data_IF_824347725321
#
_entry.id   IF_824347725321
#
_cell.length_a   1.000
_cell.length_b   1.000
_cell.length_c   1.000
_cell.angle_alpha   90.00
_cell.angle_beta   90.00
_cell.angle_gamma   90.00
#
_symmetry.space_group_name_H-M   'P 1'
#
loop_
_entity.id
_entity.type
_entity.pdbx_description
1 polymer ?
#
# COMPACT_ATOMS: atom_id res chain seq x y z
N UNK A 1 -6.15 5.09 -22.40
CA UNK A 1 -5.26 5.00 -21.34
C UNK A 1 -5.31 3.44 -20.93
N UNK A 2 -4.63 3.00 -20.63
CA UNK A 2 -4.65 1.62 -19.90
C UNK A 2 -3.58 0.94 -18.67
N UNK A 3 -4.55 0.98 -18.29
CA UNK A 3 -4.02 0.81 -16.40
C UNK A 3 -3.40 -0.97 -16.64
N UNK A 4 -1.95 -1.14 -17.32
CA UNK A 4 -1.65 -2.06 -17.29
C UNK A 4 -0.99 -2.83 -16.23
N UNK A 5 -1.30 -4.65 -15.51
CA UNK A 5 -1.01 -4.96 -14.60
C UNK A 5 0.22 -5.60 -15.21
N UNK A 6 1.16 -5.71 -14.19
CA UNK A 6 2.41 -6.89 -14.47
C UNK A 6 2.73 -7.61 -13.44
N UNK A 7 2.65 -8.86 -13.49
CA UNK A 7 2.17 -9.77 -12.59
C UNK A 7 3.54 -10.81 -12.39
N UNK A 8 4.57 -10.58 -11.25
CA UNK A 8 5.64 -11.09 -10.68
C UNK A 8 5.19 -12.61 -10.31
N UNK A 9 6.60 -13.18 -10.28
CA UNK A 9 6.16 -14.85 -9.70
C UNK A 9 6.24 -14.72 -8.02
N UNK A 10 5.38 -15.70 -7.75
CA UNK A 10 4.83 -15.51 -6.71
C UNK A 10 4.64 -17.11 -6.32
N UNK A 11 6.24 -17.67 -5.01
CA UNK A 11 6.26 -19.02 -4.48
C UNK A 11 5.85 -19.14 -3.62
N UNK A 12 5.66 -20.37 -3.25
CA UNK A 12 4.62 -21.03 -2.26
C UNK A 12 5.11 -20.64 -0.89
N UNK A 13 6.12 -19.73 -0.72
CA UNK A 13 5.78 -19.18 0.95
C UNK A 13 4.84 -17.86 1.15
N UNK A 14 4.51 -17.32 -0.56
CA UNK A 14 3.25 -16.51 -0.09
C UNK A 14 2.20 -16.55 -0.31
N UNK A 15 1.78 -17.79 -1.22
CA UNK A 15 0.66 -18.23 -1.30
C UNK A 15 -0.69 -18.20 -0.27
N UNK A 16 -0.47 -18.43 1.26
CA UNK A 16 -1.41 -18.96 2.42
C UNK A 16 -1.68 -17.18 2.41
N UNK A 17 -0.76 -16.17 2.25
CA UNK A 17 -0.72 -14.73 2.19
C UNK A 17 -1.83 -14.35 1.28
N UNK A 18 -1.14 -14.12 0.22
CA UNK A 18 -2.19 -14.21 -0.69
C UNK A 18 -3.47 -14.21 -0.93
N UNK A 19 -3.72 -15.52 -0.71
CA UNK A 19 -5.32 -16.17 -0.64
C UNK A 19 -6.01 -15.55 0.34
N UNK A 20 -5.48 -15.21 1.57
CA UNK A 20 -5.69 -14.54 2.94
C UNK A 20 -6.49 -13.03 2.46
N UNK A 21 -5.19 -12.55 1.48
CA UNK A 21 -5.90 -10.94 0.91
C UNK A 21 -6.94 -10.78 0.06
N UNK A 22 -6.86 -11.84 -0.98
CA UNK A 22 -7.67 -12.23 -2.52
C UNK A 22 -8.85 -12.37 -1.44
N UNK A 23 -9.07 -13.12 -0.47
CA UNK A 23 -10.76 -13.19 0.24
C UNK A 23 -11.03 -11.98 0.36
N UNK A 24 -10.87 -10.85 0.81
CA UNK A 24 -10.90 -9.72 1.63
C UNK A 24 -11.01 -8.51 0.41
N UNK A 25 -10.55 -8.72 -0.89
CA UNK A 25 -10.32 -7.99 -1.90
C UNK A 25 -11.70 -7.31 -2.16
N UNK A 26 -13.03 -8.12 -2.40
CA UNK A 26 -13.98 -6.99 -2.42
C UNK A 26 -14.48 -6.25 -1.53
N UNK A 27 -14.11 -6.37 0.12
CA UNK A 27 -14.15 -5.93 0.91
C UNK A 27 -13.98 -4.51 0.63
N UNK A 28 -12.73 -4.24 0.56
CA UNK A 28 -11.56 -2.99 0.08
C UNK A 28 -12.43 -2.17 -0.89
N UNK A 29 -12.55 -2.85 -1.93
CA UNK A 29 -13.30 -2.68 -3.09
C UNK A 29 -14.73 -1.40 -2.98
N UNK A 30 -15.58 -2.48 -2.26
CA UNK A 30 -16.75 -1.78 -1.60
C UNK A 30 -16.33 -0.24 -0.05
N UNK A 31 -15.34 -0.86 0.19
CA UNK A 31 -14.74 0.47 1.26
C UNK A 31 -14.39 1.84 0.56
N UNK A 32 -13.99 1.57 -0.66
CA UNK A 32 -13.36 2.62 -1.44
C UNK A 32 -14.61 3.85 -1.69
N UNK A 33 -15.45 3.58 -2.08
CA UNK A 33 -16.32 4.80 -1.98
C UNK A 33 -17.00 5.25 -1.04
N UNK A 34 -16.77 4.30 0.57
CA UNK A 34 -17.25 5.28 1.61
C UNK A 34 -16.56 6.59 2.21
N UNK A 35 -17.39 7.12 2.96
CA UNK A 35 -16.85 8.58 2.95
C UNK A 35 -15.42 8.94 4.54
N UNK A 36 -15.66 7.85 5.04
CA UNK A 36 -14.52 7.55 5.77
C UNK A 36 -13.36 7.08 5.00
N UNK A 37 -13.18 6.53 4.10
CA UNK A 37 -12.34 6.38 3.43
C UNK A 37 -12.07 7.24 2.41
N UNK A 38 -12.56 8.07 1.83
CA UNK A 38 -12.61 9.26 1.09
C UNK A 38 -11.93 10.67 1.99
N UNK A 39 -12.10 10.56 3.62
CA UNK A 39 -12.17 11.48 4.39
C UNK A 39 -10.29 11.44 4.83
N UNK A 40 -9.87 9.98 4.85
CA UNK A 40 -8.60 9.50 4.97
C UNK A 40 -7.53 9.75 4.01
N UNK A 41 -7.59 9.52 3.04
CA UNK A 41 -7.26 9.88 1.52
C UNK A 41 -6.95 10.98 1.56
N UNK A 42 -8.30 11.95 2.14
CA UNK A 42 -7.67 13.35 1.90
C UNK A 42 -6.75 13.93 2.69
N UNK A 43 -7.20 13.38 4.35
CA UNK A 43 -6.10 13.36 5.26
C UNK A 43 -4.84 12.93 4.73
N UNK A 44 -4.31 12.30 4.33
CA UNK A 44 -3.27 12.19 3.87
C UNK A 44 -2.72 12.90 2.88
N UNK A 45 -3.84 13.17 1.44
CA UNK A 45 -2.68 14.24 0.85
C UNK A 45 -2.39 15.51 1.52
N UNK A 46 -3.37 15.98 2.46
CA UNK A 46 -3.38 17.19 3.32
C UNK A 46 -1.77 17.32 3.99
N UNK A 47 -1.69 16.02 4.82
CA UNK A 47 -0.25 15.34 5.80
C UNK A 47 0.80 15.74 4.54
N UNK A 48 0.76 15.31 3.56
CA UNK A 48 1.75 15.02 2.65
C UNK A 48 2.45 16.57 2.16
N UNK A 49 1.21 17.72 2.39
CA UNK A 49 1.39 19.02 1.40
C UNK A 49 1.90 19.54 2.72
N UNK A 50 1.44 19.08 3.99
CA UNK A 50 1.82 20.62 4.98
C UNK A 50 2.94 19.57 5.83
N UNK A 51 3.22 18.58 5.58
CA UNK A 51 4.99 18.41 5.69
C UNK A 51 5.79 18.56 4.75
N UNK A 52 5.54 18.99 3.83
CA UNK A 52 6.37 19.07 2.33
C UNK A 52 7.02 17.88 1.33
N UNK A 53 5.95 16.82 1.79
CA UNK A 53 6.10 15.40 1.31
C UNK A 53 5.82 14.81 0.02
N UNK A 54 4.96 16.06 -0.70
CA UNK A 54 4.57 15.73 -1.48
C UNK A 54 5.74 15.72 -3.19
N UNK A 55 5.57 15.40 -3.75
CA UNK A 55 6.59 14.93 -4.87
C UNK A 55 6.53 16.58 -6.13
N UNK A 56 7.52 16.45 -7.01
CA UNK A 56 8.00 17.97 -7.64
C UNK A 56 6.68 17.17 -9.01
N UNK A 57 6.05 17.74 -9.26
CA UNK A 57 4.99 18.40 -10.15
C UNK A 57 5.63 17.33 -11.44
N UNK A 58 4.16 16.14 -11.48
CA UNK A 58 4.38 15.28 -12.80
C UNK A 58 5.49 14.08 -12.14
N UNK A 59 5.70 14.26 -10.61
CA UNK A 59 6.73 13.24 -9.83
C UNK A 59 5.83 11.83 -9.84
N UNK A 60 6.87 10.84 -9.65
CA UNK A 60 6.69 9.20 -9.71
C UNK A 60 6.61 9.25 -8.20
N UNK A 61 5.35 8.08 -7.73
CA UNK A 61 5.40 8.01 -6.68
C UNK A 61 4.87 6.22 -6.33
N UNK A 62 5.44 5.38 -5.19
CA UNK A 62 5.10 4.21 -4.95
C UNK A 62 4.58 3.73 -3.71
N UNK A 63 3.49 3.35 -4.04
CA UNK A 63 2.76 2.92 -2.87
C UNK A 63 3.03 1.42 -2.72
N UNK A 64 3.46 1.10 -1.64
CA UNK A 64 3.83 -0.48 -1.15
C UNK A 64 2.85 -1.25 0.06
N UNK A 65 2.12 -2.26 -0.75
CA UNK A 65 1.27 -2.82 0.11
C UNK A 65 -0.06 -2.25 -0.70
N UNK A 66 -0.20 -1.69 -1.63
CA UNK A 66 -1.16 -0.54 -1.75
C UNK A 66 -2.44 -0.65 -1.90
N UNK A 67 -3.64 -2.33 -1.77
CA UNK A 67 -4.05 -2.83 -1.67
C UNK A 67 -5.06 -2.52 -2.56
N UNK A 68 -6.33 -1.84 -2.63
CA UNK A 68 -7.15 -1.31 -3.86
C UNK A 68 -6.79 0.08 -4.77
N UNK A 69 -5.51 0.32 -3.64
CA UNK A 69 -4.77 2.01 -4.17
C UNK A 69 -5.56 3.45 -3.93
N UNK A 70 -6.31 3.00 -2.93
CA UNK A 70 -6.86 4.42 -2.42
C UNK A 70 -6.29 5.36 -1.90
N UNK A 71 -4.71 5.61 -2.11
CA UNK A 71 -4.27 6.59 -1.55
C UNK A 71 -3.11 6.76 -2.99
N UNK A 72 -2.87 6.12 -3.86
CA UNK A 72 -2.31 5.69 -5.03
C UNK A 72 -3.27 6.78 -5.84
N UNK A 73 -4.61 6.16 -6.23
CA UNK A 73 -5.93 7.16 -6.90
C UNK A 73 -5.64 8.38 -6.50
N UNK A 74 -5.69 8.50 -5.12
CA UNK A 74 -5.83 10.33 -4.66
C UNK A 74 -4.43 10.64 -5.11
N UNK A 75 -3.55 10.82 -4.97
CA UNK A 75 -2.50 11.22 -5.60
C UNK A 75 -2.73 10.94 -7.13
N UNK A 76 -2.83 10.27 -7.95
CA UNK A 76 -2.98 10.28 -9.14
C UNK A 76 -4.31 10.91 -9.80
N UNK A 77 -5.01 11.30 -8.96
CA UNK A 77 -6.45 12.66 -9.03
C UNK A 77 -5.58 13.91 -8.78
N UNK A 78 -4.52 14.35 -8.48
CA UNK A 78 -3.75 15.48 -8.18
C UNK A 78 -3.00 15.74 -9.51
N UNK A 79 -2.55 14.47 -10.28
CA UNK A 79 -1.53 14.59 -11.26
C UNK A 79 -0.40 13.95 -11.38
N UNK A 80 -0.49 13.10 -10.28
CA UNK A 80 1.08 12.38 -9.98
C UNK A 80 1.10 11.04 -10.94
N UNK A 81 2.36 10.88 -10.82
CA UNK A 81 2.40 9.06 -11.45
C UNK A 81 2.60 8.19 -10.76
N UNK A 82 1.40 7.20 -10.28
CA UNK A 82 1.24 7.02 -9.10
C UNK A 82 1.51 5.21 -9.63
N UNK A 83 1.87 4.68 -9.08
CA UNK A 83 2.36 3.41 -9.21
C UNK A 83 2.17 2.61 -7.50
N UNK A 84 1.14 1.21 -7.87
CA UNK A 84 0.81 0.67 -6.68
C UNK A 84 1.66 -1.24 -6.85
N UNK A 85 1.26 -1.26 -5.98
CA UNK A 85 2.42 -2.69 -5.78
C UNK A 85 2.28 -3.28 -4.28
N UNK A 86 0.85 -5.12 -4.65
CA UNK A 86 0.58 -5.44 -3.80
C UNK A 86 0.67 -6.91 -4.04
N UNK A 87 0.49 -7.87 -3.14
CA UNK A 87 0.73 -8.93 -2.93
C UNK A 87 -0.20 -10.31 -3.49
N UNK A 88 -1.74 -9.50 -3.29
CA UNK A 88 -3.17 -9.54 -4.01
C UNK A 88 -3.36 -9.36 -5.45
N UNK A 89 -3.44 -10.14 -6.24
CA UNK A 89 -4.16 -9.87 -7.67
C UNK A 89 -5.66 -9.64 -7.86
N UNK A 90 -6.07 -10.13 -6.64
CA UNK A 90 -7.65 -9.27 -6.10
C UNK A 90 -7.70 -8.09 -6.11
N UNK A 91 -6.79 -7.21 -4.86
CA UNK A 91 -6.61 -6.03 -4.64
C UNK A 91 -6.28 -5.35 -5.95
N UNK A 92 -4.95 -5.63 -7.18
CA UNK A 92 -5.04 -4.94 -7.94
C UNK A 92 -5.82 -5.17 -8.62
N UNK A 93 -6.51 -6.10 -9.24
CA UNK A 93 -7.86 -6.29 -10.54
C UNK A 93 -8.75 -5.10 -9.64
N UNK A 94 -9.23 -5.09 -8.10
CA UNK A 94 -10.09 -4.00 -7.83
C UNK A 94 -9.12 -2.81 -8.37
N UNK A 95 -8.19 -2.37 -7.67
CA UNK A 95 -7.21 -1.21 -8.19
C UNK A 95 -7.83 -0.55 -9.54
N UNK A 96 -7.50 -1.59 -10.38
CA UNK A 96 -7.41 -1.36 -11.96
C UNK A 96 -8.99 -0.82 -12.37
N UNK A 97 -10.24 -1.73 -11.94
CA UNK A 97 -11.28 -1.08 -11.79
C UNK A 97 -11.79 -0.01 -11.29
N UNK A 98 -12.01 0.51 -10.17
CA UNK A 98 -11.45 1.68 -9.62
C UNK A 98 -10.90 2.86 -10.73
N UNK A 99 -9.50 2.59 -10.70
CA UNK A 99 -9.00 3.40 -11.31
C UNK A 99 -9.65 3.95 -12.92
N UNK A 100 -9.82 2.79 -13.84
CA UNK A 100 -10.51 2.28 -14.67
C UNK A 100 -11.91 3.66 -14.99
N UNK A 101 -12.40 3.42 -13.80
CA UNK A 101 -14.22 4.26 -13.59
C UNK A 101 -14.03 5.39 -13.70
N UNK A 102 -12.81 6.03 -12.72
CA UNK A 102 -12.30 7.49 -12.71
C UNK A 102 -11.48 7.96 -13.88
N UNK A 103 -10.77 7.65 -14.79
CA UNK A 103 -10.80 7.63 -15.97
C UNK A 103 -9.03 7.55 -15.91
N UNK A 104 -8.33 7.27 -14.63
CA UNK A 104 -7.13 7.58 -14.26
C UNK A 104 -5.95 6.68 -14.50
N UNK A 105 -4.78 6.90 -14.38
CA UNK A 105 -3.93 6.17 -15.22
C UNK A 105 -3.16 5.69 -13.97
N UNK A 106 -2.56 4.29 -13.75
CA UNK A 106 -2.02 3.74 -12.17
C UNK A 106 -0.94 2.79 -13.33
N UNK A 107 0.51 2.58 -12.74
CA UNK A 107 1.13 1.33 -12.80
C UNK A 107 1.00 0.39 -11.47
N UNK A 108 0.46 -1.00 -12.41
CA UNK A 108 -0.22 -1.83 -11.18
C UNK A 108 0.70 -2.88 -11.14
N UNK A 109 1.16 -3.79 -10.45
CA UNK A 109 1.88 -4.84 -9.69
C UNK A 109 1.15 -6.01 -8.89
N UNK A 110 1.55 -7.33 -9.23
CA UNK A 110 1.24 -7.98 -8.51
C UNK A 110 2.31 -9.07 -8.10
N UNK A 111 2.80 -8.81 -6.57
CA UNK A 111 3.69 -9.67 -6.30
C UNK A 111 4.22 -9.05 -5.25
N UNK A 112 5.21 -9.53 -4.24
CA UNK A 112 5.80 -9.44 -2.66
C UNK A 112 6.31 -8.04 -2.85
N UNK A 113 6.61 -7.43 -1.76
CA UNK A 113 7.64 -6.67 -1.37
C UNK A 113 8.67 -6.86 -1.34
N UNK A 114 9.64 -6.82 -1.53
CA UNK A 114 11.61 -7.08 -1.32
C UNK A 114 12.42 -6.79 -2.08
N UNK A 115 13.92 -6.77 -0.98
CA UNK A 115 14.84 -6.05 -2.26
C UNK A 115 14.80 -6.68 -3.28
N UNK A 116 14.94 -8.48 -3.69
CA UNK A 116 15.04 -9.13 -4.80
C UNK A 116 13.85 -8.12 -6.28
N UNK A 117 12.35 -7.95 -5.64
CA UNK A 117 11.44 -7.41 -6.12
C UNK A 117 11.74 -6.28 -6.78
N UNK A 118 12.42 -5.15 -5.62
CA UNK A 118 12.86 -3.98 -6.53
C UNK A 118 14.10 -3.81 -7.21
N UNK A 119 15.02 -4.80 -6.93
CA UNK A 119 16.25 -5.92 -8.23
C UNK A 119 16.04 -5.59 -9.42
N UNK A 120 14.74 -7.08 -9.07
CA UNK A 120 13.75 -7.37 -10.60
C UNK A 120 13.29 -5.99 -11.52
N UNK A 121 12.70 -5.85 -11.09
CA UNK A 121 12.02 -4.66 -11.46
C UNK A 121 13.08 -3.33 -12.01
N UNK A 122 14.00 -3.46 -11.41
CA UNK A 122 15.12 -2.21 -11.87
C UNK A 122 14.77 -0.65 -11.22
N UNK A 123 14.21 -0.92 -9.59
CA UNK A 123 13.54 0.49 -9.42
C UNK A 123 14.20 0.98 -8.13
N UNK A 124 15.81 0.91 -8.72
CA UNK A 124 17.02 1.61 -7.51
C UNK A 124 16.26 3.21 -7.91
N UNK A 125 16.52 3.81 -7.27
CA UNK A 125 15.92 5.40 -6.92
C UNK A 125 15.21 5.93 -8.25
N UNK A 126 13.93 5.38 -8.33
CA UNK A 126 12.79 5.66 -9.79
C UNK A 126 11.80 6.60 -8.72
N UNK A 127 11.65 6.40 -8.07
CA UNK A 127 10.29 7.44 -7.28
C UNK A 127 10.87 8.21 -6.98
N UNK A 128 9.72 9.42 -6.38
CA UNK A 128 10.20 10.65 -5.81
C UNK A 128 9.78 10.88 -4.90
N UNK A 129 8.58 10.15 -4.49
CA UNK A 129 7.85 9.95 -3.04
C UNK A 129 7.74 8.07 -3.09
N UNK A 130 8.34 7.94 -2.71
CA UNK A 130 7.96 5.99 -1.57
C UNK A 130 7.34 5.62 -0.83
N UNK A 131 6.00 4.88 -0.66
CA UNK A 131 5.27 4.86 0.88
C UNK A 131 5.16 3.99 0.94
N UNK A 132 4.37 3.66 2.48
CA UNK A 132 3.60 2.32 2.90
C UNK A 132 2.30 3.12 3.79
N UNK A 133 1.59 2.20 3.94
CA UNK A 133 0.34 2.25 5.08
C UNK A 133 -0.11 1.21 5.30
N UNK A 134 -0.19 0.89 6.89
CA UNK A 134 -0.62 -0.10 7.74
C UNK A 134 -0.55 -1.48 6.61
N UNK A 135 1.08 -1.83 5.95
CA UNK A 135 1.38 -2.72 5.19
C UNK A 135 2.31 -3.78 6.53
N UNK A 136 1.44 -5.03 6.77
CA UNK A 136 2.44 -5.58 7.99
C UNK A 136 3.72 -6.09 7.39
N UNK A 137 4.30 -6.32 5.78
CA UNK A 137 5.47 -6.78 5.24
C UNK A 137 6.45 -5.44 5.84
N UNK A 138 6.05 -4.15 6.10
CA UNK A 138 7.09 -3.23 6.53
C UNK A 138 7.80 -3.37 7.55
N UNK A 139 7.24 -4.43 8.67
CA UNK A 139 7.92 -4.46 9.97
C UNK A 139 9.60 -5.12 9.27
N UNK A 140 9.74 -5.57 8.47
CA UNK A 140 11.24 -6.54 8.52
C UNK A 140 11.71 -5.21 7.85
N UNK A 141 12.69 -4.80 8.33
CA UNK A 141 13.67 -3.76 8.32
C UNK A 141 14.36 -4.08 6.86
N UNK A 142 14.42 -5.37 5.91
CA UNK A 142 14.86 -5.12 4.89
C UNK A 142 14.06 -4.46 3.86
N UNK A 143 12.92 -4.78 4.40
CA UNK A 143 11.42 -4.16 3.66
C UNK A 143 11.46 -2.61 3.50
N UNK A 144 12.11 -2.45 4.65
CA UNK A 144 11.77 -1.01 4.89
C UNK A 144 13.42 -0.11 4.44
N UNK A 145 14.44 -0.89 3.83
CA UNK A 145 15.54 -0.29 3.56
C UNK A 145 15.27 -0.57 1.75
N UNK A 146 14.45 -1.39 1.37
CA UNK A 146 14.19 -1.63 -0.14
C UNK A 146 13.59 -0.42 -0.40
N UNK A 147 12.38 0.23 0.42
CA UNK A 147 11.43 1.00 -0.05
C UNK A 147 12.51 2.71 -0.27
N UNK A 148 13.62 2.18 1.19
CA UNK A 148 14.05 3.72 0.86
C UNK A 148 15.04 3.84 -0.08
N UNK A 149 15.67 2.59 -0.68
CA UNK A 149 16.52 2.54 -1.84
C UNK A 149 15.82 2.75 -3.49
N UNK A 150 14.60 2.64 -3.08
CA UNK A 150 13.64 3.08 -4.37
C UNK A 150 13.40 4.09 -4.53
N UNK A 151 13.33 4.98 -3.22
CA UNK A 151 12.84 6.91 -3.51
C UNK A 151 14.56 7.41 -3.65
N UNK A 152 13.65 8.12 -4.78
CA UNK A 152 15.05 9.88 -5.05
C UNK A 152 14.95 10.00 -3.67
N UNK A 153 14.67 10.79 -3.02
CA UNK A 153 14.23 11.57 -2.26
C UNK A 153 13.33 11.10 -0.92
N UNK A 154 12.39 11.10 -0.92
CA UNK A 154 10.74 10.98 0.38
C UNK A 154 10.82 9.23 -0.02
N UNK A 155 10.51 8.96 1.41
CA UNK A 155 10.19 7.80 1.96
C UNK A 155 9.53 7.79 3.06
N UNK A 156 7.95 7.42 3.28
CA UNK A 156 6.93 7.67 4.37
C UNK A 156 6.60 6.18 4.86
N UNK A 157 6.75 5.95 5.94
CA UNK A 157 6.08 4.76 6.38
C UNK A 157 4.84 5.45 7.92
N UNK A 158 3.69 4.97 7.34
CA UNK A 158 2.90 4.58 8.34
C UNK A 158 2.34 3.65 9.00
N UNK A 159 2.10 3.11 10.28
CA UNK A 159 1.79 2.21 11.29
C UNK A 159 1.20 2.38 11.89
N UNK A 160 0.52 1.13 12.78
CA UNK A 160 -0.09 1.34 14.22
C UNK A 160 0.66 1.70 15.21
N UNK A 161 0.94 2.41 16.16
CA UNK A 161 1.83 2.64 17.22
C UNK A 161 0.92 1.76 18.51
N UNK A 162 0.09 2.08 18.50
CA UNK A 162 -0.54 0.76 19.39
C UNK A 162 -1.71 0.09 19.01
N UNK A 163 -2.09 -0.96 19.19
CA UNK A 163 -3.14 -1.32 18.39
C UNK A 163 -4.15 -1.78 19.58
N UNK A 164 -5.17 -1.46 20.66
CA UNK A 164 -5.74 -1.47 21.39
C UNK A 164 -7.52 -2.26 20.63
N UNK A 165 -7.50 -3.64 20.95
CA UNK A 165 -9.34 -3.95 20.76
C UNK A 165 -9.42 -4.08 22.43
N UNK A 166 -10.57 -4.09 22.90
CA UNK A 166 -10.93 -4.03 24.26
C UNK A 166 -11.35 -5.39 24.65
N UNK A 167 -12.01 -5.79 23.34
CA UNK A 167 -12.65 -7.36 23.43
C UNK A 167 -11.47 -8.06 23.16
N UNK A 168 -10.19 -8.03 22.26
CA UNK A 168 -8.88 -9.13 22.21
C UNK A 168 -8.35 -8.76 23.92
N UNK A 169 -7.90 -7.67 24.08
CA UNK A 169 -7.42 -7.07 25.31
C UNK A 169 -8.57 -8.03 26.31
N UNK A 170 -9.22 -7.67 26.94
CA UNK A 170 -10.38 -8.39 27.59
C UNK A 170 -9.78 -10.27 27.74
N UNK A 171 -10.01 -10.89 26.70
CA UNK A 171 -9.94 -12.12 26.11
C UNK A 171 -8.50 -12.61 26.36
N UNK A 172 -7.21 -11.79 26.02
CA UNK A 172 -5.89 -11.99 26.46
C UNK A 172 -5.99 -12.06 27.96
N UNK A 173 -6.20 -10.80 28.64
CA UNK A 173 -5.55 -11.15 29.71
C UNK A 173 -6.44 -12.00 30.87
N UNK A 174 -8.32 -12.94 30.24
CA UNK A 174 -8.86 -13.56 30.62
C UNK A 174 -8.04 -14.60 30.79
N UNK A 175 -7.65 -15.12 29.40
CA UNK A 175 -6.86 -16.58 28.79
C UNK A 175 -5.82 -16.64 29.09
N UNK A 176 -5.19 -15.21 29.23
CA UNK A 176 -3.32 -15.79 29.02
C UNK A 176 -2.79 -15.06 29.81
N UNK A 177 -3.38 -14.20 30.66
CA UNK A 177 -2.83 -13.84 31.74
C UNK A 177 -1.80 -12.26 31.38
N UNK A 178 -2.09 -11.79 30.23
CA UNK A 178 -1.43 -11.10 29.48
C UNK A 178 -1.89 -9.61 29.47
N UNK A 179 -1.55 -8.08 29.40
CA UNK A 179 -2.19 -6.63 29.25
C UNK A 179 -1.90 -6.46 28.04
N UNK A 180 -1.03 -7.35 26.79
CA UNK A 180 -1.44 -7.14 25.33
C UNK A 180 -0.70 -8.32 24.57
N UNK A 181 -0.97 -8.84 23.50
CA UNK A 181 -0.82 -9.35 22.52
C UNK A 181 1.00 -8.89 21.92
N UNK A 182 2.09 -9.64 21.93
CA UNK A 182 3.14 -8.78 21.58
C UNK A 182 2.94 -8.44 20.04
#
# INVERSE_FOLDING_TARGET
>A
MTNRIQELTVDKTWRDEQDAWNNRSNYFVEMHNRDDRKAQVTEFLSFLKDENLLPPKDGCTLDIGCGVCDYALGLAREGYKATGIDLSDGMIRGAKQLAESEGLDLSLYIGPWSDETRRELKWDKTFDLTYSIFCPIMFDVENIRAMHESSKDKCLWIAFSERSDETVDMLSEHFFGRDSFP
#
